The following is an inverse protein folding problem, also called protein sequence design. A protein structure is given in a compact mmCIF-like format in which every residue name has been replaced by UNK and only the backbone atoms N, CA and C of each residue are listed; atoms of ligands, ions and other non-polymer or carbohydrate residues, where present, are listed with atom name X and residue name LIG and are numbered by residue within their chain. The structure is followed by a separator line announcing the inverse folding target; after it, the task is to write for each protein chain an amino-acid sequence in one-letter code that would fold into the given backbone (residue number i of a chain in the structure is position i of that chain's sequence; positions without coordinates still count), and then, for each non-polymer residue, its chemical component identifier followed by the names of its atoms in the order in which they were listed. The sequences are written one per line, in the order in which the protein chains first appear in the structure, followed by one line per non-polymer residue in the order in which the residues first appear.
data_IF_263732860149
#
_entry.id   IF_263732860149
#
_cell.length_a   1.000
_cell.length_b   1.000
_cell.length_c   1.000
_cell.angle_alpha   90.00
_cell.angle_beta   90.00
_cell.angle_gamma   90.00
#
_symmetry.space_group_name_H-M   'P 1'
#
loop_
_entity.id
_entity.type
_entity.pdbx_description
1 polymer ?
#
# COMPACT_ATOMS: atom_id res chain seq x y z
N UNK A 1 -41.26 3.52 26.22
CA UNK A 1 -40.34 4.42 25.52
C UNK A 1 -38.70 3.92 25.44
N UNK A 2 -38.09 3.27 24.73
CA UNK A 2 -36.84 2.94 25.08
C UNK A 2 -36.03 4.05 25.06
N UNK A 3 -35.18 4.43 25.91
CA UNK A 3 -34.12 5.22 26.03
C UNK A 3 -33.19 5.64 24.78
N UNK A 4 -33.74 7.10 24.23
CA UNK A 4 -33.01 7.88 23.22
C UNK A 4 -31.29 7.41 23.91
N UNK A 5 -30.58 6.36 23.55
CA UNK A 5 -29.30 6.34 23.13
C UNK A 5 -28.61 7.28 22.18
N UNK A 6 -28.04 8.36 23.19
CA UNK A 6 -27.38 9.52 22.45
C UNK A 6 -26.37 8.77 21.66
N UNK A 7 -26.81 9.55 20.08
CA UNK A 7 -25.74 9.29 19.07
C UNK A 7 -24.50 9.78 19.85
N UNK A 8 -23.33 8.80 19.51
CA UNK A 8 -21.89 9.27 19.70
C UNK A 8 -21.73 10.46 19.07
N UNK A 9 -21.03 11.52 19.76
CA UNK A 9 -20.89 12.79 18.40
C UNK A 9 -19.58 12.60 18.31
N UNK A 10 -18.82 12.45 17.22
CA UNK A 10 -17.18 12.44 16.90
C UNK A 10 -16.42 13.46 17.33
N UNK A 11 -15.14 13.02 18.14
CA UNK A 11 -14.47 14.42 18.77
C UNK A 11 -13.03 13.67 17.39
N UNK A 12 -11.84 14.60 17.87
CA UNK A 12 -10.69 14.34 17.10
C UNK A 12 -10.49 14.06 16.04
N UNK A 13 -11.13 13.93 14.83
CA UNK A 13 -11.16 13.56 13.77
C UNK A 13 -9.85 14.34 12.96
N UNK A 14 -9.23 13.07 12.17
CA UNK A 14 -8.35 13.08 11.64
C UNK A 14 -8.15 12.11 10.28
N UNK A 15 -7.33 12.34 9.26
CA UNK A 15 -6.87 11.00 8.48
C UNK A 15 -8.43 11.40 7.21
N UNK A 16 -8.97 12.24 6.26
CA UNK A 16 -9.85 12.60 5.47
C UNK A 16 -9.61 12.76 4.34
N UNK A 17 -10.53 11.42 3.60
CA UNK A 17 -10.46 10.89 2.13
C UNK A 17 -11.87 10.63 2.33
N UNK A 18 -12.25 11.52 0.44
CA UNK A 18 -13.38 11.22 0.14
C UNK A 18 -13.37 10.09 -0.82
N UNK A 19 -14.43 9.31 -1.13
CA UNK A 19 -14.75 8.56 -1.94
C UNK A 19 -16.50 8.65 -2.46
N UNK A 20 -17.02 8.73 -3.68
CA UNK A 20 -17.63 8.76 -4.34
C UNK A 20 -18.81 9.19 -3.76
N UNK A 21 -17.88 10.74 -2.79
CA UNK A 21 -19.18 12.02 -2.26
C UNK A 21 -19.25 11.37 -0.69
N UNK A 22 -18.67 10.73 -0.21
CA UNK A 22 -18.61 9.66 0.75
C UNK A 22 -17.13 10.70 1.76
N UNK A 23 -17.07 11.20 2.74
CA UNK A 23 -15.91 11.84 3.22
C UNK A 23 -15.78 10.83 4.56
N UNK A 24 -14.51 9.58 4.10
CA UNK A 24 -14.30 8.91 5.85
C UNK A 24 -13.47 9.77 6.52
N UNK A 25 -12.99 9.53 7.65
CA UNK A 25 -11.92 10.36 8.53
C UNK A 25 -12.01 9.10 9.91
N UNK A 26 -10.98 9.11 10.59
CA UNK A 26 -11.12 8.07 12.17
C UNK A 26 -11.07 9.33 13.10
N UNK A 27 -11.88 8.90 14.20
CA UNK A 27 -12.18 9.84 15.43
C UNK A 27 -13.15 9.11 16.45
N UNK A 28 -12.60 9.61 17.28
CA UNK A 28 -13.46 9.07 19.02
C UNK A 28 -14.50 9.55 19.07
N UNK A 29 -14.59 9.24 20.51
CA UNK A 29 -16.26 10.02 21.32
C UNK A 29 -15.70 9.36 23.01
N UNK A 30 -16.65 9.86 23.58
CA UNK A 30 -16.82 9.45 25.19
C UNK A 30 -16.90 8.01 25.59
N UNK A 31 -17.36 7.62 24.56
CA UNK A 31 -17.39 5.77 24.95
C UNK A 31 -17.17 5.13 23.73
N UNK A 32 -16.78 5.57 22.74
CA UNK A 32 -16.18 4.37 20.96
C UNK A 32 -14.72 5.58 21.46
N UNK A 33 -14.10 4.21 20.83
CA UNK A 33 -12.35 4.90 20.81
C UNK A 33 -12.27 5.32 19.29
N UNK A 34 -10.78 5.59 19.06
CA UNK A 34 -10.20 5.76 17.63
C UNK A 34 -11.18 4.84 16.99
N UNK A 35 -12.36 5.36 15.51
CA UNK A 35 -12.98 4.22 14.72
C UNK A 35 -13.06 4.90 13.31
N UNK A 36 -13.51 4.11 12.50
CA UNK A 36 -14.12 4.61 11.23
C UNK A 36 -15.33 5.73 11.09
N UNK A 37 -15.26 6.70 11.30
CA UNK A 37 -16.95 7.66 10.93
C UNK A 37 -16.73 7.65 9.59
N UNK A 38 -17.87 8.38 8.98
CA UNK A 38 -18.45 9.34 7.62
C UNK A 38 -18.92 10.45 8.31
N UNK A 39 -19.40 11.26 7.20
CA UNK A 39 -19.38 12.68 7.04
C UNK A 39 -20.14 12.88 5.55
N UNK A 40 -21.30 13.70 5.05
CA UNK A 40 -21.83 14.05 3.84
C UNK A 40 -21.41 15.36 4.03
N UNK A 41 -20.84 16.29 5.19
CA UNK A 41 -21.01 17.32 5.22
C UNK A 41 -21.91 18.07 6.10
N UNK A 42 -22.91 17.15 7.17
CA UNK A 42 -24.14 17.56 7.82
C UNK A 42 -24.18 17.06 9.07
N UNK A 43 -24.51 17.37 10.37
CA UNK A 43 -24.78 16.95 11.35
C UNK A 43 -25.09 15.43 11.49
N UNK A 44 -26.36 15.33 10.96
CA UNK A 44 -26.91 14.02 10.51
C UNK A 44 -26.39 12.91 9.45
N UNK A 45 -25.60 13.45 8.96
CA UNK A 45 -24.85 12.72 7.95
C UNK A 45 -23.09 12.60 8.73
N UNK A 46 -22.97 12.98 9.65
CA UNK A 46 -21.98 12.82 10.21
C UNK A 46 -22.21 11.94 11.02
N UNK A 47 -21.64 10.46 11.25
CA UNK A 47 -21.59 8.96 11.98
C UNK A 47 -20.98 8.09 11.71
N UNK A 48 -20.77 7.19 12.75
CA UNK A 48 -19.80 6.23 12.84
C UNK A 48 -20.01 5.18 11.89
N UNK A 49 -18.98 4.91 11.47
CA UNK A 49 -19.17 4.01 10.13
C UNK A 49 -19.19 2.75 10.95
N UNK A 50 -18.37 2.37 11.67
CA UNK A 50 -18.32 0.51 12.68
C UNK A 50 -17.04 0.81 13.86
N UNK A 51 -17.87 0.38 14.65
CA UNK A 51 -16.91 0.52 16.22
C UNK A 51 -15.78 -1.08 15.39
N UNK A 52 -15.04 -0.83 15.28
CA UNK A 52 -14.16 -2.04 14.80
C UNK A 52 -13.42 -2.34 16.37
N UNK A 53 -13.08 -2.46 17.27
CA UNK A 53 -12.67 -2.48 18.47
C UNK A 53 -13.72 -2.01 19.62
N UNK A 54 -14.64 -2.72 19.57
CA UNK A 54 -16.15 -2.58 20.55
C UNK A 54 -15.89 -2.07 21.51
N UNK A 55 -16.39 -0.72 21.45
CA UNK A 55 -16.56 0.17 23.30
C UNK A 55 -15.27 1.25 23.14
N UNK A 56 -13.96 1.24 24.13
CA UNK A 56 -13.37 2.09 24.39
C UNK A 56 -11.69 1.93 23.69
N UNK A 57 -12.05 0.64 23.19
CA UNK A 57 -10.73 0.69 22.58
C UNK A 57 -10.75 1.11 21.31
N UNK A 58 -9.23 1.42 21.04
CA UNK A 58 -8.90 1.88 19.85
C UNK A 58 -8.89 1.24 18.48
N UNK A 59 -9.65 1.32 17.39
CA UNK A 59 -8.77 0.50 16.27
C UNK A 59 -7.50 1.22 15.52
N UNK A 60 -7.54 2.80 15.53
CA UNK A 60 -6.80 3.69 15.79
C UNK A 60 -6.97 3.37 13.92
N UNK A 61 -7.90 3.90 12.95
CA UNK A 61 -7.60 3.25 11.40
C UNK A 61 -6.94 4.26 10.51
N UNK A 62 -6.23 4.50 9.72
CA UNK A 62 -4.89 5.31 9.14
C UNK A 62 -5.04 4.26 7.74
N UNK A 63 -4.05 5.25 7.02
CA UNK A 63 -3.88 5.44 5.36
C UNK A 63 -5.13 5.09 4.60
N UNK A 64 -5.68 6.06 4.92
CA UNK A 64 -6.77 5.78 4.28
C UNK A 64 -7.56 6.34 2.63
N UNK A 65 -7.12 5.61 1.63
CA UNK A 65 -7.05 5.53 0.43
C UNK A 65 -8.21 5.00 -0.74
N UNK A 66 -9.15 5.93 -1.03
CA UNK A 66 -9.87 5.40 -2.38
C UNK A 66 -9.34 4.49 -3.01
N UNK A 67 -9.91 3.08 -3.31
CA UNK A 67 -9.71 2.21 -4.20
C UNK A 67 -11.15 1.76 -4.97
N UNK A 68 -10.98 2.48 -6.64
CA UNK A 68 -12.65 2.31 -7.35
C UNK A 68 -13.65 3.06 -6.54
N UNK A 69 -14.99 2.28 -6.28
CA UNK A 69 -15.97 2.63 -5.09
C UNK A 69 -15.54 2.32 -3.50
N UNK A 70 -14.48 1.88 -3.16
CA UNK A 70 -14.38 1.84 -1.78
C UNK A 70 -13.50 2.36 -0.53
N UNK A 71 -13.35 2.84 0.49
CA UNK A 71 -11.92 2.95 0.83
C UNK A 71 -11.24 1.94 1.43
N UNK A 72 -10.22 1.67 1.51
CA UNK A 72 -8.76 0.82 1.95
C UNK A 72 -8.43 2.07 2.60
N UNK A 73 -7.51 1.20 4.32
CA UNK A 73 -7.38 1.68 4.86
C UNK A 73 -7.06 0.48 5.67
N UNK A 74 -5.91 1.25 6.94
CA UNK A 74 -5.45 0.18 7.63
C UNK A 74 -6.04 0.30 9.08
N UNK A 75 -6.04 -0.72 9.95
CA UNK A 75 -7.07 -0.97 11.31
C UNK A 75 -6.36 -2.00 12.10
N UNK A 76 -6.32 -1.47 13.62
CA UNK A 76 -6.00 -2.74 15.02
C UNK A 76 -6.99 -3.44 15.07
N UNK A 77 -6.79 -4.57 15.28
CA UNK A 77 -7.95 -5.66 16.35
C UNK A 77 -6.46 -6.40 17.46
N UNK A 78 -7.30 -6.88 18.50
CA UNK A 78 -6.36 -7.80 19.20
C UNK A 78 -6.44 -8.81 18.67
N UNK A 79 -6.69 -9.51 17.48
CA UNK A 79 -7.04 -10.66 17.00
C UNK A 79 -5.52 -10.95 15.76
N UNK A 80 -6.10 -9.46 15.24
CA UNK A 80 -5.02 -9.84 13.94
C UNK A 80 -4.16 -8.29 13.82
N UNK A 81 -3.54 -7.86 14.66
CA UNK A 81 -2.82 -6.77 14.55
C UNK A 81 -3.22 -5.63 13.81
N UNK A 82 -2.22 -4.85 13.32
CA UNK A 82 -2.65 -3.97 12.18
C UNK A 82 -2.38 -4.42 10.73
N UNK A 83 -4.04 -4.39 10.25
CA UNK A 83 -3.87 -5.05 8.74
C UNK A 83 -4.99 -4.58 7.69
N UNK A 84 -4.70 -4.46 6.44
CA UNK A 84 -5.49 -4.06 5.58
C UNK A 84 -7.15 -3.95 5.61
N UNK A 85 -7.97 -2.98 5.62
CA UNK A 85 -9.46 -3.03 6.05
C UNK A 85 -9.89 -2.82 4.54
N UNK A 86 -11.49 -2.60 4.49
CA UNK A 86 -12.04 -2.04 3.37
C UNK A 86 -13.57 -2.00 3.90
N UNK A 87 -13.98 -0.43 3.77
CA UNK A 87 -15.30 -0.21 3.56
C UNK A 87 -16.01 0.78 2.55
N UNK A 88 -17.28 0.31 2.11
CA UNK A 88 -17.98 1.23 1.03
C UNK A 88 -18.90 2.05 2.19
N UNK A 89 -18.68 2.63 3.03
CA UNK A 89 -19.56 3.32 4.26
C UNK A 89 -20.65 3.11 4.74
N UNK A 90 -20.73 1.51 4.78
CA UNK A 90 -21.70 0.82 6.33
C UNK A 90 -20.87 0.03 6.65
N UNK A 91 -21.59 -0.16 8.35
CA UNK A 91 -20.93 -0.98 9.21
C UNK A 91 -20.50 -2.76 8.67
N UNK A 92 -21.95 -2.99 8.04
CA UNK A 92 -21.60 -4.18 7.64
C UNK A 92 -20.67 -4.87 6.16
N UNK A 93 -20.45 -3.53 5.57
CA UNK A 93 -19.34 -3.45 4.19
C UNK A 93 -18.17 -3.14 5.04
N UNK A 94 -17.77 -2.87 5.95
CA UNK A 94 -16.49 -2.80 6.69
C UNK A 94 -15.83 -3.85 7.12
N UNK A 95 -14.57 -4.51 6.05
CA UNK A 95 -14.44 -5.84 6.62
C UNK A 95 -12.55 -5.80 6.65
N UNK A 96 -12.35 -6.49 7.24
CA UNK A 96 -10.93 -7.02 6.66
C UNK A 96 -10.67 -7.16 5.76
N UNK A 97 -9.70 -6.93 4.50
CA UNK A 97 -9.49 -7.71 3.13
C UNK A 97 -8.63 -8.77 3.55
N UNK A 98 -7.45 -8.53 4.27
CA UNK A 98 -6.65 -9.70 4.49
C UNK A 98 -5.89 -10.09 5.31
N UNK A 99 -6.10 -10.66 6.57
CA UNK A 99 -4.80 -10.91 7.57
C UNK A 99 -3.70 -11.01 6.76
N UNK A 100 -2.77 -10.44 6.64
CA UNK A 100 -1.79 -10.82 5.64
C UNK A 100 -0.83 -11.70 6.84
N UNK A 101 -0.38 -11.03 7.84
CA UNK A 101 0.51 -11.76 8.77
C UNK A 101 -0.78 -12.29 9.91
N UNK A 102 -0.92 -13.31 9.30
CA UNK A 102 -1.76 -14.38 10.62
C UNK A 102 -1.02 -14.05 11.89
N UNK A 103 -2.47 -13.77 12.62
CA UNK A 103 -1.96 -13.62 14.11
C UNK A 103 -2.26 -12.78 14.23
N UNK A 104 -1.31 -12.40 15.21
CA UNK A 104 -1.52 -11.25 16.64
C UNK A 104 -0.89 -9.98 16.12
N UNK A 105 0.08 -10.16 15.26
CA UNK A 105 1.62 -9.36 14.59
C UNK A 105 1.02 -8.30 13.25
N UNK A 106 1.05 -7.05 13.21
CA UNK A 106 0.61 -6.50 11.93
C UNK A 106 1.70 -7.18 10.83
N UNK A 107 1.41 -6.98 10.08
CA UNK A 107 1.95 -6.43 8.75
C UNK A 107 2.68 -5.91 7.87
N UNK A 108 2.91 -4.85 8.73
CA UNK A 108 3.18 -3.47 8.62
C UNK A 108 3.45 -3.02 7.40
N UNK A 109 2.26 -2.68 6.31
CA UNK A 109 1.87 -2.33 5.31
C UNK A 109 3.01 -0.99 5.23
N UNK A 110 3.52 -0.64 3.79
CA UNK A 110 4.21 0.98 3.63
C UNK A 110 3.88 0.58 2.03
N UNK A 111 5.03 1.68 1.74
CA UNK A 111 4.90 2.30 0.10
C UNK A 111 3.65 2.12 -0.93
N UNK A 112 2.52 3.08 -0.53
CA UNK A 112 0.89 2.80 -1.17
C UNK A 112 1.01 3.42 -2.57
N UNK A 113 1.14 2.84 -3.88
CA UNK A 113 0.72 3.82 -5.11
C UNK A 113 -0.43 3.31 -6.28
N UNK A 114 -1.13 4.07 -6.26
CA UNK A 114 -2.41 3.73 -6.79
C UNK A 114 -2.05 3.47 -8.35
N UNK A 115 -2.63 2.07 -8.92
CA UNK A 115 -2.93 2.16 -11.53
C UNK A 115 -4.46 1.97 -11.09
N UNK A 116 -4.69 2.47 -12.12
CA UNK A 116 -6.08 2.20 -12.05
C UNK A 116 -7.01 2.12 -10.91
N UNK A 117 -7.60 1.28 -10.74
CA UNK A 117 -8.26 0.77 -10.03
C UNK A 117 -7.26 0.04 -9.11
N UNK A 118 -6.65 -0.11 -9.11
CA UNK A 118 -5.76 -1.75 -7.93
C UNK A 118 -4.16 -0.93 -6.97
N UNK A 119 -4.60 -0.86 -6.15
CA UNK A 119 -3.80 -0.01 -5.09
C UNK A 119 -2.54 -1.17 -5.10
N UNK A 120 -1.39 -0.68 -5.01
CA UNK A 120 0.21 -1.65 -4.94
C UNK A 120 0.92 -1.12 -3.72
N UNK A 121 1.26 -2.07 -2.81
CA UNK A 121 2.07 -1.24 -1.50
C UNK A 121 3.06 -2.67 -0.87
N UNK A 122 3.90 -2.50 0.10
CA UNK A 122 4.42 -3.38 0.68
C UNK A 122 3.98 -4.15 1.82
N UNK A 123 4.32 -5.12 1.95
CA UNK A 123 3.68 -5.53 3.40
C UNK A 123 4.29 -7.07 3.47
N UNK A 124 4.46 -7.35 5.09
CA UNK A 124 5.28 -8.59 5.74
C UNK A 124 4.47 -9.87 6.24
N UNK A 125 4.78 -10.57 5.25
CA UNK A 125 3.95 -12.00 5.50
C UNK A 125 5.40 -12.83 5.89
N UNK A 126 5.14 -13.94 6.92
CA UNK A 126 5.98 -14.87 7.92
C UNK A 126 6.42 -15.63 6.88
N UNK A 127 5.75 -16.06 5.48
CA UNK A 127 6.17 -16.96 4.03
C UNK A 127 6.80 -16.35 3.44
N UNK A 128 6.34 -15.13 2.88
CA UNK A 128 7.53 -14.51 2.13
C UNK A 128 8.24 -13.49 2.08
N UNK A 129 8.35 -12.78 3.72
CA UNK A 129 9.17 -11.84 3.84
C UNK A 129 8.17 -10.31 3.40
N UNK A 130 8.83 -9.46 3.76
CA UNK A 130 8.31 -8.24 3.28
C UNK A 130 8.68 -7.71 1.30
N UNK A 131 7.28 -7.89 0.63
CA UNK A 131 7.07 -7.83 -0.75
C UNK A 131 6.22 -7.33 -1.23
N UNK A 132 5.78 -7.12 -2.63
CA UNK A 132 5.20 -6.61 -3.35
C UNK A 132 3.65 -7.22 -3.48
N UNK A 133 2.73 -6.24 -2.77
CA UNK A 133 1.12 -6.97 -2.70
C UNK A 133 0.64 -6.08 -3.60
N UNK A 134 -0.59 -6.09 -4.00
CA UNK A 134 -2.09 -5.19 -4.78
C UNK A 134 -3.21 -5.84 -3.93
N UNK A 135 -4.18 -4.88 -3.99
CA UNK A 135 -5.46 -5.26 -4.08
C UNK A 135 -6.48 -4.09 -4.88
N UNK A 136 -7.79 -4.47 -5.20
CA UNK A 136 -8.83 -4.14 -5.91
C UNK A 136 -9.81 -3.61 -4.64
N UNK A 137 -9.55 -3.31 -3.40
CA UNK A 137 -10.40 -2.96 -2.53
C UNK A 137 -11.23 -4.28 -1.95
N UNK A 138 -10.87 -5.52 -2.64
CA UNK A 138 -11.95 -6.97 -2.45
C UNK A 138 -11.03 -7.90 -1.39
N UNK A 139 -11.52 -8.55 -0.39
CA UNK A 139 -10.52 -9.87 -0.48
C UNK A 139 -10.05 -11.31 -1.09
N UNK A 140 -10.45 -11.07 -2.47
CA UNK A 140 -10.34 -12.01 -3.23
C UNK A 140 -8.67 -10.95 -4.49
N UNK A 141 -8.94 -9.82 -4.62
CA UNK A 141 -7.94 -9.09 -5.28
C UNK A 141 -7.06 -8.62 -4.13
N UNK A 142 -7.00 -9.12 -3.17
CA UNK A 142 -5.79 -8.89 -2.30
C UNK A 142 -4.60 -10.01 -2.28
N UNK A 143 -3.70 -9.60 -3.22
CA UNK A 143 -2.66 -10.66 -3.46
C UNK A 143 -1.16 -10.44 -3.39
N UNK A 144 -0.18 -11.20 -3.27
CA UNK A 144 0.98 -11.28 -3.13
C UNK A 144 1.08 -11.01 -4.77
N UNK A 145 2.15 -10.22 -5.68
CA UNK A 145 1.66 -9.66 -6.82
C UNK A 145 3.14 -10.79 -7.47
N UNK A 146 4.25 -10.99 -6.65
CA UNK A 146 5.39 -11.71 -6.92
C UNK A 146 5.88 -12.10 -5.50
N UNK A 147 6.40 -13.18 -5.43
CA UNK A 147 7.59 -13.72 -4.06
C UNK A 147 8.90 -12.96 -4.91
N UNK A 148 9.26 -12.48 -5.08
CA UNK A 148 10.41 -11.77 -5.32
C UNK A 148 11.96 -11.84 -5.19
N UNK A 149 11.67 -12.36 -3.34
CA UNK A 149 13.22 -13.18 -2.91
C UNK A 149 12.29 -14.44 -2.32
N UNK A 150 12.31 -15.91 -3.25
CA UNK A 150 12.02 -16.69 -2.54
C UNK A 150 12.11 -16.77 -1.05
N UNK A 151 10.91 -17.19 -0.48
CA UNK A 151 10.92 -17.66 0.97
C UNK A 151 10.84 -16.65 1.82
N UNK A 152 11.40 -16.93 3.70
CA UNK A 152 10.73 -15.84 4.24
C UNK A 152 12.06 -14.50 4.64
N UNK A 153 12.78 -14.20 3.16
CA UNK A 153 13.64 -13.10 3.40
C UNK A 153 13.43 -11.93 2.48
N UNK A 154 13.29 -11.00 2.60
CA UNK A 154 12.12 -9.51 2.08
C UNK A 154 13.42 -9.36 0.58
N UNK A 155 12.58 -9.08 -0.18
CA UNK A 155 12.68 -8.22 -1.22
C UNK A 155 12.92 -6.62 -0.96
N UNK A 156 12.22 -6.37 -0.09
CA UNK A 156 12.07 -4.96 0.35
C UNK A 156 11.63 -4.32 -0.55
N UNK A 157 10.88 -4.23 -1.59
CA UNK A 157 10.42 -3.29 -2.44
C UNK A 157 10.25 -1.22 -2.13
N UNK A 158 11.01 -0.66 -3.26
CA UNK A 158 11.04 0.71 -2.47
C UNK A 158 10.87 1.91 -3.90
N UNK A 159 11.06 3.04 -3.70
CA UNK A 159 10.76 4.23 -4.49
C UNK A 159 9.93 3.79 -6.02
N UNK A 160 8.65 3.60 -5.46
CA UNK A 160 7.66 3.61 -6.15
C UNK A 160 7.50 4.70 -7.36
N UNK A 161 7.44 4.29 -8.63
CA UNK A 161 7.20 5.25 -10.04
C UNK A 161 6.44 4.60 -11.05
N UNK A 162 5.25 5.26 -11.06
CA UNK A 162 4.15 4.68 -12.16
C UNK A 162 4.00 5.33 -13.36
N UNK A 163 4.76 4.97 -14.43
CA UNK A 163 4.52 5.28 -16.05
C UNK A 163 3.73 4.44 -17.00
N UNK A 164 2.47 4.98 -17.02
CA UNK A 164 1.59 4.41 -17.73
C UNK A 164 0.44 3.43 -17.10
N UNK A 165 0.74 2.04 -17.18
CA UNK A 165 0.11 1.23 -16.65
C UNK A 165 0.99 -0.22 -15.85
N UNK A 166 2.91 0.84 -16.12
CA UNK A 166 3.74 -0.18 -15.34
C UNK A 166 4.24 0.66 -14.22
N UNK A 167 4.47 -0.29 -12.95
CA UNK A 167 5.11 0.53 -11.42
C UNK A 167 6.32 0.35 -12.00
N UNK A 168 7.08 0.18 -11.85
CA UNK A 168 8.82 0.40 -11.73
C UNK A 168 9.05 0.93 -10.15
N UNK A 169 10.20 0.23 -9.47
CA UNK A 169 10.88 0.12 -8.28
C UNK A 169 11.94 -0.83 -8.08
N UNK A 170 12.63 -0.10 -6.76
CA UNK A 170 14.07 -1.03 -6.18
C UNK A 170 13.34 -2.14 -5.38
N UNK A 171 13.93 -3.80 -5.82
CA UNK A 171 13.94 -4.71 -5.15
C UNK A 171 15.16 -5.32 -5.13
N UNK A 172 15.67 -6.62 -4.26
CA UNK A 172 16.23 -7.62 -4.23
C UNK A 172 15.84 -8.99 -4.69
N UNK A 173 16.16 -9.49 -5.46
CA UNK A 173 15.92 -11.08 -5.33
C UNK A 173 17.00 -11.95 -4.41
N UNK A 174 17.88 -11.87 -3.85
CA UNK A 174 19.12 -12.21 -2.65
C UNK A 174 20.41 -12.47 -3.70
N UNK A 175 20.00 -12.79 -5.10
CA UNK A 175 21.36 -12.79 -6.20
C UNK A 175 22.09 -11.66 -6.62
N UNK A 176 21.13 -10.93 -7.09
CA UNK A 176 21.41 -9.43 -7.96
C UNK A 176 21.55 -8.24 -7.25
N UNK A 177 21.67 -8.30 -5.46
CA UNK A 177 21.43 -7.14 -5.11
C UNK A 177 20.42 -6.61 -5.13
N UNK A 178 20.47 -5.07 -4.88
CA UNK A 178 19.07 -4.42 -5.53
C UNK A 178 19.28 -3.53 -6.63
N UNK A 179 18.27 -3.76 -7.59
CA UNK A 179 18.28 -3.05 -8.49
C UNK A 179 16.79 -2.75 -8.89
N UNK A 180 16.93 -2.30 -10.67
CA UNK A 180 15.42 -1.82 -10.99
C UNK A 180 14.40 -2.85 -11.35
N UNK A 181 13.60 -2.84 -10.78
CA UNK A 181 12.62 -3.80 -11.41
C UNK A 181 10.82 -3.11 -11.89
N UNK A 182 10.33 -3.97 -12.64
CA UNK A 182 9.41 -3.40 -12.99
C UNK A 182 8.14 -4.32 -12.51
N UNK A 183 6.65 -4.12 -12.94
CA UNK A 183 5.48 -4.86 -13.17
C UNK A 183 4.46 -4.50 -13.30
N UNK A 184 4.03 -5.15 -14.36
CA UNK A 184 2.19 -4.61 -14.74
C UNK A 184 1.07 -5.20 -14.04
N UNK A 185 1.62 -5.69 -13.25
CA UNK A 185 0.27 -6.23 -11.91
C UNK A 185 0.67 -8.03 -12.05
N UNK A 186 1.16 -8.49 -12.37
CA UNK A 186 1.08 -10.32 -12.83
C UNK A 186 2.56 -10.83 -12.19
N UNK A 187 2.68 -11.62 -11.73
CA UNK A 187 4.15 -12.40 -11.29
C UNK A 187 4.83 -12.86 -12.46
N UNK A 188 4.55 -12.99 -13.51
CA UNK A 188 5.04 -13.31 -14.90
C UNK A 188 5.29 -11.57 -15.57
N UNK A 189 4.74 -10.54 -15.43
CA UNK A 189 5.07 -9.16 -15.77
C UNK A 189 6.27 -8.29 -14.83
N UNK A 190 6.23 -9.41 -13.46
CA UNK A 190 7.00 -8.67 -12.27
C UNK A 190 8.67 -9.36 -12.64
N UNK A 191 9.47 -8.41 -13.24
CA UNK A 191 10.88 -8.81 -13.43
C UNK A 191 11.96 -7.72 -13.24
N UNK A 192 13.22 -8.21 -13.39
CA UNK A 192 13.90 -7.26 -13.26
C UNK A 192 14.32 -6.38 -14.59
N UNK A 193 14.69 -5.24 -14.40
CA UNK A 193 14.40 -4.50 -15.60
C UNK A 193 15.98 -4.82 -16.52
N UNK A 194 17.24 -4.79 -15.70
CA UNK A 194 18.50 -5.03 -15.74
C UNK A 194 19.50 -5.47 -14.95
N UNK A 195 20.24 -5.90 -14.55
CA UNK A 195 21.40 -5.85 -13.58
C UNK A 195 22.47 -5.05 -14.06
N UNK A 196 22.44 -4.07 -13.76
CA UNK A 196 23.44 -2.70 -13.93
C UNK A 196 24.37 -3.02 -13.49
N UNK A 197 24.66 -3.47 -12.45
CA UNK A 197 26.22 -3.82 -11.42
C UNK A 197 26.36 -5.59 -11.07
N UNK A 198 27.27 -5.81 -12.47
CA UNK A 198 27.09 -7.57 -12.58
C UNK A 198 27.29 -8.31 -11.53
N UNK A 199 26.49 -9.13 -11.27
CA UNK A 199 26.66 -10.23 -10.53
C UNK A 199 25.73 -9.58 -9.13
N UNK A 200 26.20 -10.44 -7.45
CA UNK A 200 25.24 -10.08 -6.31
C UNK A 200 25.62 -8.78 -6.08
N UNK A 201 26.45 -7.82 -6.50
CA UNK A 201 26.65 -6.50 -6.32
C UNK A 201 24.86 -5.66 -6.03
N UNK A 202 25.27 -4.69 -5.45
CA UNK A 202 23.80 -3.63 -5.84
C UNK A 202 24.39 -2.19 -6.35
N UNK A 203 23.35 -2.21 -7.55
CA UNK A 203 23.21 -0.93 -8.27
C UNK A 203 22.40 0.21 -7.48
N UNK A 204 21.58 -0.23 -6.62
CA UNK A 204 21.13 0.80 -5.38
C UNK A 204 20.34 1.89 -6.06
N UNK A 205 19.61 1.57 -7.29
CA UNK A 205 18.86 3.11 -8.05
C UNK A 205 18.07 3.98 -6.98
N UNK A 206 17.85 4.97 -7.13
CA UNK A 206 17.11 6.13 -6.40
C UNK A 206 16.91 7.15 -7.36
N UNK A 207 16.06 7.71 -7.08
CA UNK A 207 15.20 9.22 -7.58
C UNK A 207 14.53 8.80 -9.05
N UNK A 208 13.97 7.84 -8.71
CA UNK A 208 13.73 7.36 -9.74
C UNK A 208 12.40 8.66 -10.40
N UNK A 209 12.06 9.02 -11.36
CA UNK A 209 11.82 10.04 -12.14
C UNK A 209 11.27 9.82 -13.52
N UNK A 210 9.87 9.67 -13.69
CA UNK A 210 9.34 9.81 -15.14
C UNK A 210 9.46 11.32 -15.91
N UNK A 211 10.00 10.84 -17.05
CA UNK A 211 10.13 12.46 -17.91
C UNK A 211 9.48 11.78 -19.37
N UNK A 212 8.53 12.74 -19.72
CA UNK A 212 8.17 11.80 -21.11
C UNK A 212 8.11 10.71 -21.26
N UNK A 213 7.56 9.69 -20.59
CA UNK A 213 7.54 8.37 -20.25
C UNK A 213 8.69 7.41 -20.46
N UNK A 214 9.92 8.42 -20.11
CA UNK A 214 11.28 7.00 -19.82
C UNK A 214 11.81 7.61 -18.89
N UNK A 215 12.01 6.66 -18.21
CA UNK A 215 12.61 6.95 -16.40
C UNK A 215 13.71 7.17 -16.00
N UNK A 216 13.88 7.91 -15.96
CA UNK A 216 15.37 8.20 -15.23
C UNK A 216 15.85 8.36 -13.83
N UNK A 217 16.86 7.50 -13.75
CA UNK A 217 17.28 7.57 -12.44
C UNK A 217 19.04 7.37 -12.12
N UNK A 218 19.71 8.09 -10.62
CA UNK A 218 20.67 7.66 -10.83
C UNK A 218 21.05 5.82 -9.69
N UNK A 219 22.52 4.94 -10.65
CA UNK A 219 22.64 3.97 -9.90
C UNK A 219 24.18 3.38 -9.89
N UNK A 220 24.35 2.90 -9.17
CA UNK A 220 26.15 2.61 -9.46
C UNK A 220 26.48 1.32 -10.44
N UNK A 221 27.69 1.64 -10.96
CA UNK A 221 27.98 0.61 -11.77
C UNK A 221 30.05 0.37 -11.14
N UNK A 222 30.14 -0.70 -12.48
CA UNK A 222 31.62 -1.17 -11.85
C UNK A 222 32.75 0.11 -11.97
N UNK A 223 31.87 1.56 -13.02
CA UNK A 223 32.66 2.88 -12.88
C UNK A 223 31.80 3.66 -12.34
N UNK A 224 31.86 3.66 -11.05
CA UNK A 224 30.86 4.48 -10.03
C UNK A 224 29.47 4.76 -9.94
N UNK A 225 28.87 5.55 -9.30
CA UNK A 225 27.65 5.89 -9.68
C UNK A 225 27.52 7.05 -10.93
N UNK A 226 26.22 6.49 -11.55
CA UNK A 226 25.64 7.01 -12.93
C UNK A 226 24.22 8.13 -13.22
N UNK A 227 24.18 8.38 -14.04
CA UNK A 227 22.76 8.96 -14.89
C UNK A 227 22.44 7.89 -15.38
N UNK A 228 21.08 7.34 -15.14
CA UNK A 228 20.63 6.11 -16.37
C UNK A 228 19.04 7.12 -16.74
N UNK A 229 18.75 6.31 -18.06
CA UNK A 229 17.47 6.16 -18.32
C UNK A 229 17.08 4.48 -18.66
N UNK A 230 15.84 4.78 -18.88
CA UNK A 230 15.28 3.20 -19.21
C UNK A 230 13.77 3.50 -19.85
N UNK A 231 13.82 2.30 -20.85
CA UNK A 231 12.25 2.43 -21.23
C UNK A 231 11.95 1.05 -21.21
N UNK A 232 12.31 0.55 -20.05
CA UNK A 232 11.40 -0.50 -18.94
C UNK A 232 12.29 -1.99 -19.49
N UNK A 233 13.37 -1.75 -20.74
CA UNK A 233 13.84 -3.16 -21.26
C UNK A 233 15.27 -2.54 -20.74
N UNK A 234 15.76 -4.05 -20.82
CA UNK A 234 17.25 -4.25 -20.09
C UNK A 234 18.42 -3.54 -21.25
N UNK A 235 17.48 -3.69 -22.84
CA UNK A 235 18.30 -3.04 -24.08
C UNK A 235 18.75 -1.48 -23.63
N UNK A 236 17.04 -1.26 -23.33
CA UNK A 236 16.64 0.32 -23.26
C UNK A 236 17.03 1.12 -21.81
N UNK A 237 18.00 -0.06 -21.06
CA UNK A 237 18.15 0.83 -20.07
C UNK A 237 20.10 0.98 -20.03
N UNK A 238 20.24 2.00 -20.39
CA UNK A 238 21.46 2.95 -20.67
C UNK A 238 21.94 3.87 -20.43
N UNK A 239 22.78 4.27 -19.81
CA UNK A 239 24.12 5.06 -18.89
C UNK A 239 23.60 6.77 -20.16
N UNK A 240 23.00 7.65 -19.51
CA UNK A 240 23.02 8.86 -19.93
C UNK A 240 24.41 9.62 -19.39
N UNK A 241 25.06 9.43 -20.98
CA UNK A 241 26.40 10.83 -20.27
C UNK A 241 26.34 11.83 -21.01
N UNK A 242 26.54 12.73 -19.75
CA UNK A 242 25.91 14.39 -19.81
C UNK A 242 27.35 14.73 -20.25
#
# INVERSE_FOLDING_TARGET
MPSGAQIPTATNPYGMTNVNGITFFGADSSVIGYELWKTNGTAAGSVLVKDINAGTSDSDPDNFIGVGSRLVFTAYTPATGRELWSSNGTAAGTTILKDIRVGTSSSSLDKFTIIGTTLYFTAYDPTYGTELWKTDGTPAGTVLVKDIRPGINSSSPDNFTVIGTTLYFTASDGSFGTELWKTNGTAAGTVRVKDIYPGSGSSSPRYLTNINDVLYFNANSLSGRKLWKSNGTAGGTVQVNP
#
